data_IF_863294900521
#
_entry.id   IF_863294900521
#
_cell.length_a   1.000
_cell.length_b   1.000
_cell.length_c   1.000
_cell.angle_alpha   90.00
_cell.angle_beta   90.00
_cell.angle_gamma   90.00
#
_symmetry.space_group_name_H-M   'P 1'
#
loop_
_entity.id
_entity.type
_entity.pdbx_description
1 polymer ?
#
# COMPACT_ATOMS: atom_id res chain seq x y z
N UNK A 1 -3.98 -1.11 21.51
CA UNK A 1 -3.97 -1.96 20.22
C UNK A 1 -3.65 -3.16 20.26
N UNK A 2 -3.87 -4.08 20.13
CA UNK A 2 -3.47 -5.76 20.16
C UNK A 2 -2.38 -5.91 19.43
N UNK A 3 -0.79 -6.47 20.08
CA UNK A 3 -0.03 -6.43 19.28
C UNK A 3 -0.33 -8.29 18.69
N UNK A 4 -1.33 -9.21 19.26
CA UNK A 4 -1.42 -10.52 18.64
C UNK A 4 -2.69 -9.91 16.28
N UNK A 5 -3.34 -8.83 17.35
CA UNK A 5 -3.73 -8.57 16.15
C UNK A 5 -2.91 -8.42 14.61
N UNK A 6 -1.92 -7.27 14.99
CA UNK A 6 -1.17 -7.23 14.06
C UNK A 6 -0.48 -8.59 13.49
N UNK A 7 0.02 -9.19 13.87
CA UNK A 7 0.90 -10.69 13.75
C UNK A 7 -0.12 -11.38 12.86
N UNK A 8 -1.40 -11.44 13.90
CA UNK A 8 -2.13 -12.16 13.01
C UNK A 8 -2.71 -11.84 11.42
N UNK A 9 -2.78 -10.13 11.47
CA UNK A 9 -3.24 -9.83 10.22
C UNK A 9 -1.58 -9.98 9.33
N UNK A 10 -0.44 -9.71 9.56
CA UNK A 10 0.34 -10.11 8.73
C UNK A 10 0.46 -11.40 8.65
N UNK A 11 0.31 -12.59 9.29
CA UNK A 11 0.01 -13.95 8.79
C UNK A 11 -0.27 -14.26 7.92
N UNK A 12 -2.01 -13.75 8.00
CA UNK A 12 -2.99 -13.93 7.26
C UNK A 12 -2.17 -13.62 5.81
N UNK A 13 -1.93 -12.43 5.74
CA UNK A 13 -0.94 -11.99 4.49
C UNK A 13 -0.24 -13.18 3.66
N UNK A 14 0.43 -13.56 4.79
CA UNK A 14 1.83 -14.55 4.21
C UNK A 14 0.64 -15.63 3.39
N UNK A 15 -0.03 -16.71 4.41
CA UNK A 15 -1.15 -17.69 3.97
C UNK A 15 -1.26 -17.45 2.84
N UNK A 16 -2.21 -15.86 2.37
CA UNK A 16 -3.03 -16.11 1.08
C UNK A 16 -1.62 -15.41 0.17
N UNK A 17 -0.21 -15.32 0.02
CA UNK A 17 0.74 -15.17 -0.91
C UNK A 17 1.06 -16.32 -1.12
N UNK A 18 1.52 -17.44 0.74
CA UNK A 18 2.12 -18.63 -0.04
C UNK A 18 1.19 -19.54 -0.71
N UNK A 19 -0.33 -19.74 -0.52
CA UNK A 19 -1.49 -20.07 -1.20
C UNK A 19 -1.13 -19.89 -2.78
N UNK A 20 -1.08 -18.74 -3.29
CA UNK A 20 -0.86 -18.08 -4.87
C UNK A 20 0.50 -18.66 -5.49
N UNK A 21 1.52 -18.33 -4.55
CA UNK A 21 2.86 -19.30 -4.87
C UNK A 21 2.41 -20.80 -5.13
N UNK A 22 2.28 -21.69 -4.16
CA UNK A 22 1.66 -22.58 -4.00
C UNK A 22 1.04 -23.00 -5.82
N UNK A 23 -0.12 -22.55 -6.05
CA UNK A 23 -1.18 -22.28 -7.03
C UNK A 23 -0.52 -21.91 -8.59
N UNK A 24 0.17 -21.32 -8.33
CA UNK A 24 1.12 -21.01 -9.75
C UNK A 24 2.00 -21.93 -9.98
N UNK A 25 2.59 -22.61 -9.08
CA UNK A 25 3.52 -23.94 -9.16
C UNK A 25 2.78 -24.89 -9.77
N UNK A 26 1.88 -25.19 -9.52
CA UNK A 26 0.86 -26.34 -9.64
C UNK A 26 0.36 -26.51 -10.92
N UNK A 27 0.54 -24.72 -11.52
CA UNK A 27 0.01 -24.66 -13.03
C UNK A 27 -1.85 -24.28 -12.75
N UNK A 28 -1.90 -23.99 -11.74
CA UNK A 28 -3.43 -23.84 -11.42
C UNK A 28 -3.77 -22.68 -11.47
N UNK A 29 -3.35 -21.29 -11.80
CA UNK A 29 -3.27 -19.85 -11.57
C UNK A 29 -2.01 -19.84 -12.78
N UNK A 30 -2.36 -20.15 -14.12
CA UNK A 30 -2.04 -19.72 -15.55
C UNK A 30 -1.06 -17.97 -15.70
N UNK A 31 -0.48 -18.08 -16.76
CA UNK A 31 -0.34 -16.70 -16.74
C UNK A 31 -1.52 -16.23 -17.51
N UNK A 32 -2.41 -16.21 -17.99
CA UNK A 32 -3.21 -15.61 -18.52
C UNK A 32 -4.51 -15.59 -17.21
N UNK A 33 -4.77 -16.16 -16.41
CA UNK A 33 -5.34 -16.26 -15.30
C UNK A 33 -4.83 -15.38 -14.18
N UNK A 34 -3.34 -15.34 -13.98
CA UNK A 34 -2.53 -14.07 -13.38
C UNK A 34 -2.97 -13.09 -14.00
N UNK A 35 -2.91 -12.67 -14.99
CA UNK A 35 -3.06 -11.47 -15.80
C UNK A 35 -4.31 -11.00 -16.00
N UNK A 36 -5.58 -11.76 -15.71
CA UNK A 36 -6.93 -11.38 -15.39
C UNK A 36 -7.26 -11.01 -14.11
N UNK A 37 -6.43 -11.63 -12.91
CA UNK A 37 -6.72 -11.51 -11.90
C UNK A 37 -5.94 -10.18 -11.28
N UNK A 38 -5.09 -9.72 -12.20
CA UNK A 38 -4.50 -8.55 -12.00
C UNK A 38 -5.03 -7.59 -12.40
N UNK A 39 -6.14 -7.82 -13.72
CA UNK A 39 -6.85 -6.52 -14.28
C UNK A 39 -8.12 -6.16 -13.15
N UNK A 40 -8.67 -7.32 -12.80
CA UNK A 40 -9.83 -7.41 -11.96
C UNK A 40 -9.34 -6.16 -10.73
N UNK A 41 -8.15 -6.86 -10.07
CA UNK A 41 -7.65 -6.05 -9.35
C UNK A 41 -7.50 -4.88 -8.95
N UNK A 42 -6.71 -4.54 -10.17
CA UNK A 42 -6.37 -2.74 -10.89
C UNK A 42 -7.50 -1.59 -11.48
N UNK A 43 -8.35 -2.34 -12.26
CA UNK A 43 -9.24 -1.95 -12.98
C UNK A 43 -10.62 -1.61 -12.23
N UNK A 44 -11.13 -2.78 -11.19
CA UNK A 44 -12.35 -2.88 -10.14
C UNK A 44 -11.77 -2.71 -9.04
N UNK A 45 -11.47 -3.84 -8.45
CA UNK A 45 -11.06 -3.69 -6.78
C UNK A 45 -10.30 -2.95 -6.26
N UNK A 46 -9.40 -1.87 -6.91
CA UNK A 46 -8.42 -0.94 -6.54
C UNK A 46 -9.52 0.50 -6.75
N UNK A 47 -9.77 0.64 -7.70
CA UNK A 47 -10.92 1.71 -7.32
C UNK A 47 -12.37 2.07 -6.87
N UNK A 48 -12.72 0.78 -6.24
CA UNK A 48 -13.77 0.81 -5.90
C UNK A 48 -13.15 0.55 -4.02
N UNK A 49 -12.21 -0.23 -3.64
CA UNK A 49 -11.92 0.20 -2.36
C UNK A 49 -11.48 1.66 -2.18
N UNK A 50 -10.63 2.33 -2.99
CA UNK A 50 -10.34 3.94 -3.05
C UNK A 50 -11.95 4.74 -2.63
N UNK A 51 -12.96 4.68 -3.24
CA UNK A 51 -14.49 5.00 -3.41
C UNK A 51 -14.91 4.58 -1.87
N UNK A 52 -14.92 3.46 -1.67
CA UNK A 52 -15.62 2.74 -0.32
C UNK A 52 -15.11 3.57 0.95
N UNK A 53 -13.81 3.94 0.64
CA UNK A 53 -12.79 4.35 1.90
C UNK A 53 -13.52 5.82 2.18
N UNK A 54 -13.61 6.30 1.33
CA UNK A 54 -14.30 7.59 1.02
C UNK A 54 -16.33 7.91 2.17
N UNK A 55 -16.88 6.01 2.25
CA UNK A 55 -17.93 6.35 2.58
C UNK A 55 -17.64 6.12 3.89
N UNK A 56 -17.78 6.98 4.97
CA UNK A 56 -17.52 6.89 6.23
C UNK A 56 -18.26 7.48 7.15
N UNK A 57 -18.87 7.57 7.67
CA UNK A 57 -19.90 8.36 8.82
C UNK A 57 -19.04 9.57 9.19
N UNK A 58 -19.75 11.33 8.77
CA UNK A 58 -19.07 11.95 8.91
C UNK A 58 -19.00 12.70 10.22
N UNK A 59 -17.64 13.12 10.82
CA UNK A 59 -17.83 13.88 12.01
C UNK A 59 -16.91 14.60 11.74
N UNK A 60 -16.47 15.96 12.58
CA UNK A 60 -15.51 17.19 12.43
C UNK A 60 -14.51 16.78 12.58
N UNK A 61 -14.24 15.99 13.32
CA UNK A 61 -12.64 15.16 13.99
C UNK A 61 -12.02 14.82 12.51
N UNK A 62 -13.15 13.72 11.69
CA UNK A 62 -11.97 12.69 10.32
C UNK A 62 -11.97 14.20 9.21
N UNK A 63 -12.62 15.44 9.68
CA UNK A 63 -12.09 16.35 8.53
C UNK A 63 -11.00 16.85 8.58
N UNK A 64 -10.59 17.05 10.70
CA UNK A 64 -9.52 17.46 10.57
C UNK A 64 -7.96 16.48 10.53
N UNK A 65 -8.43 15.64 10.56
CA UNK A 65 -7.52 14.09 10.31
C UNK A 65 -7.21 13.98 8.78
N UNK A 66 -8.26 14.74 7.76
CA UNK A 66 -7.71 14.12 6.37
C UNK A 66 -6.63 15.55 6.21
N UNK A 67 -6.91 16.25 6.59
CA UNK A 67 -6.12 17.61 6.40
C UNK A 67 -4.78 17.05 6.75
N UNK A 68 -4.70 16.53 7.86
CA UNK A 68 -3.58 16.32 8.55
C UNK A 68 -2.99 14.80 8.06
N UNK A 69 -3.89 14.24 7.65
CA UNK A 69 -3.39 13.17 6.61
C UNK A 69 -2.62 13.04 5.19
N UNK A 70 -3.44 14.52 4.41
CA UNK A 70 -3.33 14.91 3.90
C UNK A 70 -1.20 15.76 3.47
N UNK A 71 -1.14 16.37 4.74
CA UNK A 71 0.10 17.13 5.06
C UNK A 71 1.24 16.03 5.38
N UNK A 72 0.74 14.87 6.49
CA UNK A 72 1.69 13.63 6.85
C UNK A 72 2.22 13.10 5.14
N UNK A 73 1.14 12.86 4.20
CA UNK A 73 1.55 11.75 3.34
C UNK A 73 2.61 12.67 2.51
N UNK A 74 2.42 14.09 2.13
CA UNK A 74 3.55 14.76 1.85
C UNK A 74 4.93 15.12 1.81
N UNK A 75 4.60 15.20 3.44
CA UNK A 75 6.28 15.24 4.38
C UNK A 75 6.98 14.21 4.50
N UNK A 76 5.89 12.71 4.39
CA UNK A 76 6.74 11.50 4.49
C UNK A 76 7.14 11.27 2.72
N UNK A 77 6.75 11.56 2.03
CA UNK A 77 7.26 11.23 0.57
C UNK A 77 8.56 11.99 0.24
N UNK A 78 8.69 13.58 0.99
CA UNK A 78 10.22 14.03 0.65
C UNK A 78 10.51 13.76 1.36
N UNK A 79 10.41 13.05 2.88
CA UNK A 79 11.43 12.42 3.76
C UNK A 79 12.36 11.63 3.61
N UNK A 80 11.41 10.49 3.10
CA UNK A 80 11.42 8.87 2.32
C UNK A 80 12.59 9.41 1.42
N UNK A 81 12.60 10.70 -0.02
CA UNK A 81 12.92 10.68 -0.93
C UNK A 81 14.54 10.94 -0.45
N UNK A 82 14.63 12.02 0.76
CA UNK A 82 15.65 12.45 1.02
C UNK A 82 16.65 11.23 1.40
N UNK A 83 16.28 10.69 2.37
CA UNK A 83 16.73 9.27 3.35
C UNK A 83 17.14 8.27 2.38
N UNK A 84 16.41 8.21 1.55
CA UNK A 84 17.12 7.51 0.30
C UNK A 84 17.76 7.80 -0.45
N UNK A 85 17.81 8.97 -0.74
CA UNK A 85 19.05 9.83 -1.60
C UNK A 85 20.06 9.66 -1.01
N UNK A 86 20.23 9.61 0.33
CA UNK A 86 21.82 10.12 1.52
C UNK A 86 22.27 8.47 1.45
N UNK A 87 20.84 7.41 1.41
CA UNK A 87 21.44 5.74 1.59
C UNK A 87 22.17 5.17 0.86
N UNK A 88 22.09 6.01 -1.05
CA UNK A 88 22.20 5.53 -2.01
C UNK A 88 23.70 6.61 -2.01
N UNK A 89 23.74 7.38 -1.54
CA UNK A 89 25.35 8.28 -2.24
C UNK A 89 26.35 7.19 -2.10
N UNK A 90 26.79 6.01 -1.59
CA UNK A 90 27.66 5.08 -2.09
C UNK A 90 27.67 3.89 -3.19
N UNK A 91 26.39 4.13 -3.41
CA UNK A 91 26.24 3.04 -4.46
C UNK A 91 26.11 3.26 -5.76
N UNK A 92 26.99 2.74 -7.12
CA UNK A 92 26.56 2.93 -8.08
C UNK A 92 25.71 3.71 -9.00
N UNK A 93 25.81 4.54 -9.91
CA UNK A 93 25.26 5.28 -10.84
C UNK A 93 24.00 4.20 -11.20
N UNK A 94 24.65 3.02 -11.78
CA UNK A 94 23.67 2.23 -12.63
C UNK A 94 22.38 1.13 -11.85
N UNK A 95 22.72 0.92 -10.38
CA UNK A 95 21.75 0.86 -9.83
C UNK A 95 21.38 1.79 -8.31
N UNK A 96 21.43 2.59 -8.96
CA UNK A 96 21.16 3.62 -7.97
C UNK A 96 19.11 4.36 -7.95
N UNK A 97 19.42 4.70 -9.63
CA UNK A 97 17.73 5.04 -9.58
C UNK A 97 16.77 4.13 -9.53
N UNK A 98 17.15 2.80 -9.70
CA UNK A 98 16.05 1.45 -8.88
C UNK A 98 15.99 1.13 -7.88
N UNK A 99 16.81 1.50 -7.09
CA UNK A 99 17.23 1.36 -5.21
C UNK A 99 16.41 2.37 -5.15
N UNK A 100 16.62 3.96 -5.58
CA UNK A 100 15.68 5.17 -5.21
C UNK A 100 14.60 5.08 -5.49
N UNK A 101 13.88 4.07 -6.54
CA UNK A 101 12.58 3.91 -6.71
C UNK A 101 12.17 2.99 -5.62
N UNK A 102 12.52 2.12 -5.72
CA UNK A 102 12.40 0.55 -4.64
C UNK A 102 12.08 1.44 -3.29
N UNK A 103 13.34 2.10 -2.57
CA UNK A 103 13.04 2.82 -1.67
C UNK A 103 11.87 3.86 -1.08
N UNK A 104 11.72 4.71 -2.02
CA UNK A 104 10.06 5.23 -2.25
C UNK A 104 9.03 4.65 -2.30
N UNK A 105 9.17 4.32 -3.46
CA UNK A 105 7.61 3.51 -3.79
C UNK A 105 7.51 1.91 -3.51
N UNK A 106 7.10 1.74 -1.87
CA UNK A 106 6.85 0.23 -1.89
C UNK A 106 5.26 0.18 -1.54
N UNK A 107 5.28 -1.21 -1.48
CA UNK A 107 3.52 -1.43 -1.84
C UNK A 107 3.02 -1.05 -0.86
N UNK A 108 2.40 -0.20 -0.72
CA UNK A 108 1.57 0.20 0.61
C UNK A 108 0.21 0.11 0.22
N UNK A 109 0.02 0.22 -1.27
CA UNK A 109 -1.61 -0.08 -1.58
C UNK A 109 -2.00 -1.58 -0.88
N UNK A 110 -1.11 -2.58 -1.77
CA UNK A 110 -1.72 -4.24 -1.93
C UNK A 110 -1.57 -4.59 -0.47
N UNK A 111 -0.16 -4.67 0.62
CA UNK A 111 0.24 -4.92 1.78
C UNK A 111 -0.57 -4.07 3.10
N UNK A 112 -0.20 -3.10 2.83
CA UNK A 112 -0.89 -1.87 3.54
C UNK A 112 -2.12 -1.48 4.14
N UNK A 113 -3.07 -1.82 3.07
CA UNK A 113 -4.29 -1.52 3.27
C UNK A 113 -4.92 -2.49 3.89
N UNK A 114 -4.67 -4.11 3.78
CA UNK A 114 -5.52 -4.98 4.21
C UNK A 114 -4.90 -5.06 6.18
N UNK A 115 -3.50 -4.35 6.26
CA UNK A 115 -2.76 -4.04 7.52
C UNK A 115 -3.77 -2.92 7.94
N UNK A 116 -4.14 -1.73 7.51
CA UNK A 116 -4.57 -0.81 8.27
C UNK A 116 -6.30 -0.99 8.31
N UNK A 117 -6.90 -1.82 7.76
CA UNK A 117 -8.02 -2.60 7.95
C UNK A 117 -8.24 -3.05 9.08
N UNK A 118 -7.16 -4.36 9.34
CA UNK A 118 -6.90 -5.30 9.96
C UNK A 118 -6.93 -4.59 11.56
N UNK A 119 -5.99 -3.17 11.68
CA UNK A 119 -5.64 -2.39 12.55
C UNK A 119 -6.71 -1.20 12.98
N UNK A 120 -7.07 -0.55 12.28
CA UNK A 120 -7.76 0.85 12.41
C UNK A 120 -8.59 0.57 11.86
N UNK A 121 -9.37 -0.27 11.19
CA UNK A 121 -10.65 -0.44 10.52
C UNK A 121 -10.88 0.35 8.98
N UNK A 122 -12.18 1.17 8.30
CA UNK A 122 -12.34 2.12 7.40
C UNK A 122 -11.27 3.18 7.32
N UNK A 123 -11.34 3.51 8.78
CA UNK A 123 -10.77 4.84 9.04
C UNK A 123 -9.13 5.08 9.23
N UNK A 124 -8.64 3.70 8.89
CA UNK A 124 -7.56 3.62 8.66
C UNK A 124 -7.02 3.47 7.02
N UNK A 125 -7.87 2.56 6.43
CA UNK A 125 -7.99 2.93 4.59
C UNK A 125 -8.28 4.29 4.19
N UNK A 126 -9.05 5.05 5.03
CA UNK A 126 -9.57 6.09 4.62
C UNK A 126 -7.82 7.47 4.49
N UNK A 127 -7.39 6.89 5.81
CA UNK A 127 -5.91 8.32 5.62
C UNK A 127 -4.72 7.30 4.49
N UNK A 128 -4.88 5.93 4.82
CA UNK A 128 -4.08 5.25 3.85
C UNK A 128 -4.15 5.95 2.07
N UNK A 129 -5.58 5.79 1.84
CA UNK A 129 -6.36 6.25 0.76
C UNK A 129 -5.41 7.56 0.23
N UNK A 130 -5.35 8.39 1.13
CA UNK A 130 -5.08 9.84 0.84
C UNK A 130 -3.69 9.88 0.42
N UNK A 131 -2.97 9.05 1.35
CA UNK A 131 -1.37 8.27 0.83
C UNK A 131 -1.34 7.73 -0.18
N UNK A 132 -1.92 7.18 -0.95
CA UNK A 132 -2.22 6.43 -2.32
C UNK A 132 -2.02 7.64 -3.25
N UNK A 133 -2.87 8.55 -3.14
CA UNK A 133 -3.21 9.48 -4.06
C UNK A 133 -1.59 10.29 -4.22
N UNK A 134 -1.29 10.46 -3.34
CA UNK A 134 0.17 11.30 -3.53
C UNK A 134 1.20 10.11 -4.42
N UNK A 135 0.97 8.51 -3.90
CA UNK A 135 1.91 7.75 -4.18
C UNK A 135 1.60 7.20 -5.48
N UNK A 136 0.58 7.82 -6.02
CA UNK A 136 -0.48 7.42 -7.51
C UNK A 136 0.49 8.66 -8.50
N UNK A 137 0.02 10.04 -7.73
CA UNK A 137 1.11 11.13 -8.50
C UNK A 137 2.34 11.27 -8.23
N UNK A 138 3.41 11.33 -7.74
CA UNK A 138 4.88 11.02 -7.91
C UNK A 138 5.39 9.70 -9.11
N UNK A 139 4.60 8.45 -9.20
CA UNK A 139 4.64 7.43 -10.00
C UNK A 139 4.90 8.47 -11.22
#
# INVERSE_FOLDING_TARGET
>A
MDMLTIINSVLSLFVIMLVGVYSSKKRIITNDINKGLTDILLKITLPFLIISSFIITYDESVKSNVIKAFMYSLVTFIFIGIVSYLVLIPIKKDKKIILQFSNVFTNTGYIGFPILNAVYGSEGILYGSIFQIFYTIFI
#
